data_IF_732247014360
#
_entry.id   IF_732247014360
#
_cell.length_a   1.000
_cell.length_b   1.000
_cell.length_c   1.000
_cell.angle_alpha   90.00
_cell.angle_beta   90.00
_cell.angle_gamma   90.00
#
_symmetry.space_group_name_H-M   'P 1'
#
loop_
_entity.id
_entity.type
_entity.pdbx_description
1 polymer ?
#
# COMPACT_ATOMS: atom_id res chain seq x y z
N UNK A 1 -24.35 2.23 -15.47
CA UNK A 1 -23.02 2.61 -15.22
C UNK A 1 -22.25 2.34 -16.10
N UNK A 2 -21.47 3.58 -16.41
CA UNK A 2 -20.73 4.03 -17.33
C UNK A 2 -19.26 3.38 -16.81
N UNK A 3 -18.73 2.34 -18.44
CA UNK A 3 -17.61 1.70 -18.00
C UNK A 3 -16.44 2.54 -18.56
N UNK A 4 -15.27 2.95 -17.93
CA UNK A 4 -13.75 3.41 -18.38
C UNK A 4 -12.90 2.29 -18.28
N UNK A 5 -12.09 2.59 -19.16
CA UNK A 5 -10.91 1.54 -19.22
C UNK A 5 -9.64 2.35 -19.04
N UNK A 6 -8.44 2.05 -18.47
CA UNK A 6 -7.30 2.99 -18.23
C UNK A 6 -6.29 1.50 -19.03
N UNK A 7 -5.07 2.16 -20.21
CA UNK A 7 -4.36 1.08 -20.64
C UNK A 7 -2.98 1.60 -19.67
N UNK A 8 -2.52 0.62 -19.03
CA UNK A 8 -1.26 0.52 -18.61
C UNK A 8 -0.21 1.27 -19.03
N UNK A 9 0.31 2.11 -19.35
CA UNK A 9 1.28 2.32 -19.70
C UNK A 9 2.37 3.20 -19.10
N UNK A 10 3.48 4.16 -19.49
CA UNK A 10 3.69 4.85 -18.53
C UNK A 10 3.13 5.77 -17.63
N UNK A 11 3.20 6.41 -16.72
CA UNK A 11 2.33 7.09 -15.44
C UNK A 11 2.02 7.72 -16.17
N UNK A 12 2.50 9.08 -17.12
CA UNK A 12 2.03 10.03 -18.05
C UNK A 12 0.99 9.44 -19.11
N UNK A 13 0.65 8.42 -19.26
CA UNK A 13 -0.47 7.52 -20.13
C UNK A 13 -1.35 7.18 -19.72
N UNK A 14 -1.10 6.86 -18.32
CA UNK A 14 -2.24 6.71 -16.94
C UNK A 14 -2.92 8.15 -17.10
N UNK A 15 -2.24 9.00 -16.57
CA UNK A 15 -2.73 10.46 -16.51
C UNK A 15 -3.67 11.26 -17.63
N UNK A 16 -2.98 10.92 -19.03
CA UNK A 16 -3.74 11.30 -20.05
C UNK A 16 -5.00 10.39 -20.18
N UNK A 17 -4.83 8.72 -20.38
CA UNK A 17 -6.30 8.47 -20.46
C UNK A 17 -7.18 8.61 -19.41
N UNK A 18 -6.86 8.84 -17.93
CA UNK A 18 -7.80 9.71 -17.16
C UNK A 18 -8.46 10.63 -17.43
N UNK A 19 -7.27 11.56 -17.90
CA UNK A 19 -7.67 12.91 -18.61
C UNK A 19 -8.71 13.48 -19.53
N UNK A 20 -8.78 12.54 -20.66
CA UNK A 20 -9.53 12.06 -21.76
C UNK A 20 -10.61 11.27 -21.31
N UNK A 21 -10.51 10.01 -20.24
CA UNK A 21 -11.98 9.05 -19.26
C UNK A 21 -12.77 10.37 -18.73
N UNK A 22 -12.29 11.20 -18.11
CA UNK A 22 -12.89 12.24 -16.90
C UNK A 22 -13.31 13.51 -17.80
N UNK A 23 -12.70 14.03 -18.59
CA UNK A 23 -13.08 15.33 -19.51
C UNK A 23 -12.45 15.89 -18.45
N UNK A 24 -11.65 16.09 -18.34
CA UNK A 24 -10.72 16.67 -16.78
C UNK A 24 -9.09 17.91 -17.44
N UNK A 25 -8.66 18.77 -16.71
CA UNK A 25 -7.61 19.41 -17.02
C UNK A 25 -6.40 18.93 -16.22
N UNK A 26 -5.25 18.41 -16.91
CA UNK A 26 -4.17 18.17 -16.36
C UNK A 26 -3.36 18.81 -16.30
N UNK A 27 -2.68 19.11 -15.17
CA UNK A 27 -1.47 20.26 -15.01
C UNK A 27 -0.30 18.73 -14.92
N UNK A 28 0.62 19.21 -15.35
CA UNK A 28 1.86 18.25 -15.02
C UNK A 28 3.15 19.16 -15.27
N UNK A 29 4.04 19.08 -14.10
CA UNK A 29 5.55 19.61 -14.04
C UNK A 29 6.22 18.48 -13.20
N UNK A 30 7.40 18.27 -13.43
CA UNK A 30 8.40 17.29 -13.16
C UNK A 30 7.39 16.16 -13.21
N UNK A 31 7.69 15.53 -11.82
CA UNK A 31 6.84 14.29 -11.66
C UNK A 31 5.78 14.01 -10.64
N UNK A 32 4.86 15.94 -11.01
CA UNK A 32 4.05 16.08 -9.85
C UNK A 32 2.86 16.21 -10.79
N UNK A 33 1.91 15.22 -11.18
CA UNK A 33 0.15 15.64 -11.67
C UNK A 33 -0.85 15.84 -11.09
N UNK A 34 -1.15 16.90 -11.29
CA UNK A 34 -2.95 17.43 -11.08
C UNK A 34 -3.79 17.35 -11.91
N UNK A 35 -4.48 16.37 -12.06
CA UNK A 35 -6.18 16.31 -12.87
C UNK A 35 -6.83 17.15 -12.18
N UNK A 36 -7.73 18.38 -12.44
CA UNK A 36 -9.04 18.62 -12.25
C UNK A 36 -9.99 18.27 -13.18
N UNK A 37 -11.17 17.78 -12.84
CA UNK A 37 -12.09 17.42 -13.08
C UNK A 37 -13.47 17.80 -12.67
N UNK A 38 -14.46 18.64 -13.57
CA UNK A 38 -15.50 19.54 -14.20
C UNK A 38 -16.44 18.92 -14.57
N UNK A 39 -16.64 17.74 -15.07
CA UNK A 39 -17.47 17.52 -16.13
C UNK A 39 -18.97 17.18 -15.46
N UNK A 40 -20.19 16.88 -16.59
CA UNK A 40 -21.60 16.98 -16.40
C UNK A 40 -22.09 15.61 -15.09
N UNK A 41 -20.80 14.79 -15.39
CA UNK A 41 -21.18 13.49 -15.00
C UNK A 41 -20.10 13.11 -13.50
N UNK A 42 -18.94 14.17 -13.25
CA UNK A 42 -18.05 13.77 -12.53
C UNK A 42 -17.31 14.79 -12.09
N UNK A 43 -16.73 14.79 -10.68
CA UNK A 43 -16.02 16.35 -10.52
C UNK A 43 -15.37 15.65 -9.56
N UNK A 44 -14.08 16.42 -9.53
CA UNK A 44 -12.93 16.02 -8.27
C UNK A 44 -11.57 16.46 -8.49
N UNK A 45 -10.68 15.59 -7.94
CA UNK A 45 -9.64 16.10 -8.24
C UNK A 45 -8.85 14.46 -8.67
N UNK A 46 -7.43 14.96 -9.60
CA UNK A 46 -6.72 13.14 -9.33
C UNK A 46 -5.33 13.77 -9.21
N UNK A 47 -4.21 13.58 -7.96
CA UNK A 47 -3.07 13.97 -7.86
C UNK A 47 -2.37 12.86 -7.92
N UNK A 48 -0.92 12.83 -8.55
CA UNK A 48 -0.07 11.99 -8.67
C UNK A 48 1.35 12.46 -8.63
N UNK A 49 2.18 11.64 -8.15
CA UNK A 49 3.56 11.67 -7.96
C UNK A 49 4.75 10.30 -8.48
N UNK A 50 5.03 10.55 -9.53
CA UNK A 50 6.63 9.65 -9.87
C UNK A 50 7.52 9.46 -9.10
N UNK A 51 8.15 8.71 -8.48
CA UNK A 51 10.19 8.87 -8.08
C UNK A 51 10.63 8.05 -8.70
N UNK A 52 12.30 8.45 -8.66
CA UNK A 52 13.26 8.15 -9.64
C UNK A 52 13.26 6.18 -9.51
N UNK A 53 13.24 5.70 -8.44
CA UNK A 53 12.64 4.13 -7.90
C UNK A 53 11.49 3.58 -8.70
N UNK A 54 10.60 4.09 -9.49
CA UNK A 54 9.24 4.18 -10.27
C UNK A 54 8.24 3.81 -9.08
N UNK A 55 8.26 4.20 -8.17
CA UNK A 55 7.47 4.23 -6.77
C UNK A 55 6.42 4.93 -7.48
N UNK A 56 4.93 4.84 -7.20
CA UNK A 56 4.05 6.03 -7.89
C UNK A 56 2.84 6.35 -6.84
N UNK A 57 2.97 7.57 -6.75
CA UNK A 57 1.49 7.84 -5.62
C UNK A 57 0.41 8.30 -6.38
N UNK A 58 -1.13 7.85 -6.07
CA UNK A 58 -1.83 8.81 -6.17
C UNK A 58 -2.86 9.28 -5.45
N UNK A 59 -3.47 10.20 -5.41
CA UNK A 59 -4.55 10.15 -4.39
C UNK A 59 -5.92 10.92 -5.57
N UNK A 60 -6.86 10.06 -5.08
CA UNK A 60 -8.29 10.23 -5.80
C UNK A 60 -9.11 11.31 -4.37
N UNK A 61 -9.97 12.50 -4.99
CA UNK A 61 -11.06 12.92 -4.45
C UNK A 61 -12.11 13.22 -5.68
N UNK A 62 -13.05 12.40 -6.13
CA UNK A 62 -14.36 12.04 -6.93
C UNK A 62 -15.49 11.61 -6.37
N UNK A 63 -16.38 12.06 -7.40
CA UNK A 63 -17.28 12.92 -6.64
C UNK A 63 -18.55 12.26 -8.38
N UNK A 64 -18.78 10.62 -8.13
CA UNK A 64 -19.87 10.38 -9.70
C UNK A 64 -21.48 10.86 -9.60
N UNK A 65 -21.93 11.22 -10.64
CA UNK A 65 -23.43 11.67 -11.06
C UNK A 65 -24.24 10.48 -11.17
N UNK A 66 -23.86 9.12 -11.48
CA UNK A 66 -24.17 7.82 -12.03
C UNK A 66 -22.77 6.68 -11.58
N UNK A 67 -23.11 5.32 -11.37
CA UNK A 67 -22.15 4.25 -11.28
C UNK A 67 -21.50 3.91 -12.15
N UNK A 68 -20.06 3.93 -12.08
CA UNK A 68 -18.67 3.71 -13.01
C UNK A 68 -17.87 2.88 -12.76
N UNK A 69 -17.34 1.93 -12.98
CA UNK A 69 -16.32 1.04 -13.23
C UNK A 69 -15.57 1.55 -14.06
N UNK A 70 -14.30 1.53 -13.38
CA UNK A 70 -12.86 1.40 -14.37
C UNK A 70 -12.17 0.18 -14.09
N UNK A 71 -11.83 -0.12 -15.73
CA UNK A 71 -11.24 -1.45 -15.52
C UNK A 71 -9.55 -0.54 -16.05
N UNK A 72 -8.76 -1.13 -15.13
CA UNK A 72 -7.61 -1.00 -15.33
C UNK A 72 -6.47 -2.39 -16.13
N UNK A 73 -5.72 -2.28 -17.46
CA UNK A 73 -5.50 -3.22 -17.92
C UNK A 73 -4.24 -3.12 -16.74
N UNK A 74 -3.78 -4.95 -17.26
CA UNK A 74 -2.79 -5.59 -16.17
C UNK A 74 -1.78 -6.44 -17.47
N UNK A 75 -0.70 -6.22 -16.47
CA UNK A 75 0.15 -7.02 -17.71
C UNK A 75 1.24 -7.71 -16.36
N UNK A 76 1.93 -8.65 -16.83
CA UNK A 76 3.05 -9.20 -16.22
C UNK A 76 3.52 -8.84 -15.01
N UNK A 77 4.47 -7.47 -14.97
CA UNK A 77 5.28 -6.29 -14.66
C UNK A 77 4.54 -5.87 -13.97
N UNK A 78 3.08 -5.87 -13.50
CA UNK A 78 2.04 -4.84 -12.61
C UNK A 78 3.26 -4.62 -11.07
N UNK A 79 3.01 -3.43 -10.84
CA UNK A 79 3.21 -3.03 -9.57
C UNK A 79 2.33 -3.87 -8.68
N UNK A 80 2.92 -3.98 -7.32
CA UNK A 80 1.89 -3.88 -5.47
C UNK A 80 1.13 -2.48 -5.34
N UNK A 81 0.11 -2.87 -5.60
CA UNK A 81 -0.65 -2.30 -4.88
C UNK A 81 -0.84 -1.64 -3.55
N UNK A 82 -0.41 -0.77 -2.81
CA UNK A 82 -1.26 -0.89 -1.53
C UNK A 82 -2.19 0.88 -1.62
N UNK A 83 -3.67 0.29 -1.21
CA UNK A 83 -4.94 0.93 -1.66
C UNK A 83 -4.99 1.39 -0.12
N UNK A 84 -5.79 2.65 0.34
CA UNK A 84 -6.22 3.04 1.44
C UNK A 84 -7.31 4.50 1.31
N UNK A 85 -8.23 4.01 1.66
CA UNK A 85 -9.48 4.29 1.49
C UNK A 85 -9.98 5.48 2.71
N UNK A 86 -9.64 6.44 3.00
CA UNK A 86 -9.95 8.14 3.66
C UNK A 86 -11.49 7.99 3.54
N UNK A 87 -12.08 7.89 2.50
CA UNK A 87 -13.90 8.69 2.64
C UNK A 87 -14.54 7.53 1.74
N UNK A 88 -15.90 7.47 2.07
CA UNK A 88 -16.38 6.29 1.00
C UNK A 88 -16.14 4.83 1.20
N UNK A 89 -16.39 3.94 0.13
CA UNK A 89 -15.93 2.77 -0.29
C UNK A 89 -15.83 2.72 -1.56
N UNK A 90 -14.40 1.81 -1.68
CA UNK A 90 -14.01 1.25 -3.04
C UNK A 90 -14.53 -0.05 -3.06
N UNK A 91 -15.52 -0.52 -4.66
CA UNK A 91 -15.09 -1.97 -4.77
C UNK A 91 -14.45 -2.25 -5.55
N UNK A 92 -13.88 -3.35 -5.34
CA UNK A 92 -12.84 -4.11 -6.76
C UNK A 92 -12.94 -5.53 -6.95
N UNK A 93 -12.55 -6.13 -8.02
CA UNK A 93 -12.69 -6.80 -8.49
C UNK A 93 -11.70 -7.61 -9.63
N UNK A 94 -11.07 -8.96 -9.76
CA UNK A 94 -10.19 -9.09 -10.74
C UNK A 94 -11.14 -9.58 -12.23
N UNK A 95 -11.13 -8.76 -13.10
CA UNK A 95 -12.11 -9.19 -14.24
C UNK A 95 -13.75 -8.61 -14.17
N UNK A 96 -14.47 -8.26 -15.09
CA UNK A 96 -15.69 -7.55 -14.83
C UNK A 96 -16.69 -8.74 -14.13
N UNK A 97 -16.22 -10.20 -14.26
CA UNK A 97 -17.29 -11.21 -13.54
C UNK A 97 -16.93 -11.76 -12.28
N UNK A 98 -15.40 -11.02 -11.53
CA UNK A 98 -14.81 -11.61 -10.19
C UNK A 98 -15.54 -11.14 -9.16
N UNK A 99 -15.42 -11.77 -8.37
CA UNK A 99 -16.10 -11.46 -6.55
C UNK A 99 -15.37 -10.06 -6.33
N UNK A 100 -16.41 -9.22 -5.89
CA UNK A 100 -16.40 -8.41 -5.94
C UNK A 100 -15.91 -8.16 -4.27
N UNK A 101 -14.50 -7.39 -3.77
CA UNK A 101 -14.43 -7.08 -2.32
C UNK A 101 -14.23 -5.80 -2.49
N UNK A 102 -15.25 -5.35 -0.49
CA UNK A 102 -15.51 -3.79 -0.66
C UNK A 102 -14.33 -3.35 0.59
N UNK A 103 -13.36 -2.38 -0.44
CA UNK A 103 -12.35 -1.53 0.71
C UNK A 103 -13.14 -0.50 1.46
N UNK A 104 -13.38 -0.39 2.56
CA UNK A 104 -14.25 0.28 3.71
C UNK A 104 -13.52 1.67 4.12
N UNK A 105 -14.30 2.98 4.74
CA UNK A 105 -13.13 3.97 5.01
C UNK A 105 -12.35 3.45 6.13
N UNK A 106 -11.12 3.90 6.21
CA UNK A 106 -10.01 4.23 6.85
C UNK A 106 -9.36 2.46 6.77
N UNK A 107 -9.61 1.87 5.88
CA UNK A 107 -9.45 0.35 5.66
C UNK A 107 -7.93 0.54 4.39
N UNK A 108 -6.98 -0.22 4.88
CA UNK A 108 -6.26 -0.74 3.43
C UNK A 108 -6.80 -1.80 2.96
N UNK A 109 -5.48 -2.27 1.68
CA UNK A 109 -5.79 -3.24 1.00
C UNK A 109 -4.26 -3.29 0.20
N UNK A 110 -3.90 -4.84 -0.37
CA UNK A 110 -2.57 -4.74 -0.94
C UNK A 110 -3.36 -5.35 -1.83
N UNK A 111 -2.89 -5.03 -3.15
CA UNK A 111 -3.45 -5.56 -4.68
C UNK A 111 -2.41 -5.81 -5.24
N UNK A 112 -2.37 -7.70 -5.84
CA UNK A 112 -0.88 -7.66 -6.70
C UNK A 112 -1.83 -8.08 -7.82
N UNK A 113 -1.36 -7.85 -8.95
CA UNK A 113 -2.27 -8.85 -10.30
C UNK A 113 -0.83 -8.98 -11.04
N UNK A 114 -0.37 -10.06 -11.32
CA UNK A 114 0.41 -10.59 -12.34
C UNK A 114 -0.13 -11.46 -13.72
N UNK A 115 -1.87 -11.51 -13.72
CA UNK A 115 -2.08 -12.43 -14.56
C UNK A 115 -2.94 -11.32 -15.91
N UNK A 116 -2.96 -11.55 -16.70
CA UNK A 116 -3.91 -10.96 -17.70
C UNK A 116 -5.34 -10.49 -17.54
N UNK A 117 -5.64 -10.62 -16.46
CA UNK A 117 -7.14 -10.08 -15.48
C UNK A 117 -6.81 -9.12 -15.51
N UNK A 118 -7.77 -7.91 -15.59
CA UNK A 118 -8.19 -6.86 -15.46
C UNK A 118 -8.24 -6.32 -14.12
N UNK A 119 -7.71 -5.02 -13.41
CA UNK A 119 -8.41 -4.74 -12.04
C UNK A 119 -9.65 -4.06 -12.58
N UNK A 120 -10.68 -4.43 -11.69
CA UNK A 120 -12.05 -3.75 -11.90
C UNK A 120 -12.28 -2.87 -10.83
N UNK A 121 -12.23 -0.88 -10.87
CA UNK A 121 -12.75 -1.19 -9.37
C UNK A 121 -14.56 -0.26 -9.76
N UNK A 122 -15.27 -0.29 -8.53
CA UNK A 122 -16.54 0.22 -8.97
C UNK A 122 -16.79 1.42 -8.10
N UNK A 123 -17.17 2.22 -8.42
CA UNK A 123 -17.86 4.03 -7.50
C UNK A 123 -19.43 3.31 -7.61
N UNK A 124 -20.04 4.52 -6.77
CA UNK A 124 -21.42 4.13 -6.50
C UNK A 124 -21.54 6.07 -6.98
N UNK A 125 -22.63 5.80 -7.37
CA UNK A 125 -23.44 7.22 -8.04
C UNK A 125 -23.42 8.23 -6.42
N UNK A 126 -23.38 9.49 -6.31
CA UNK A 126 -23.42 10.29 -5.78
C UNK A 126 -23.22 10.46 -4.54
N UNK A 127 -21.83 9.75 -4.79
CA UNK A 127 -20.66 9.36 -2.92
C UNK A 127 -19.26 9.83 -3.76
N UNK A 128 -19.02 10.81 -2.66
CA UNK A 128 -17.97 11.44 -2.51
C UNK A 128 -16.86 10.24 -2.05
N UNK A 129 -15.75 10.00 -2.87
CA UNK A 129 -14.97 9.11 -2.51
C UNK A 129 -13.14 9.60 -2.47
N UNK A 130 -12.93 9.20 -1.50
CA UNK A 130 -11.39 9.29 -1.29
C UNK A 130 -10.99 8.15 -1.03
N UNK A 131 -9.54 8.32 -1.86
CA UNK A 131 -8.94 6.68 -1.61
C UNK A 131 -7.63 7.09 -2.37
N UNK A 132 -6.00 6.53 -1.59
CA UNK A 132 -4.75 6.77 -2.03
C UNK A 132 -4.03 5.82 -2.68
N UNK A 133 -3.49 5.56 -3.66
CA UNK A 133 -2.90 4.37 -4.09
C UNK A 133 -1.44 4.61 -4.39
N UNK A 134 -0.62 3.88 -3.85
CA UNK A 134 0.93 3.40 -4.00
C UNK A 134 0.99 2.24 -4.60
N UNK A 135 1.60 2.33 -5.69
CA UNK A 135 2.49 1.67 -6.48
C UNK A 135 3.62 1.02 -6.37
N UNK A 136 4.01 -0.04 -5.69
CA UNK A 136 5.56 -0.44 -5.85
C UNK A 136 6.29 -1.42 -7.15
N UNK A 137 7.06 -1.02 -7.82
CA UNK A 137 7.14 -1.49 -8.81
C UNK A 137 7.95 -3.21 -8.46
N UNK A 138 7.79 -4.56 -9.36
CA UNK A 138 7.73 -5.47 -9.20
C UNK A 138 9.35 -6.38 -9.87
N UNK A 139 9.97 -5.34 -10.74
CA UNK A 139 11.27 -5.92 -11.44
C UNK A 139 12.50 -5.62 -10.28
N UNK A 140 12.92 -6.29 -10.47
CA UNK A 140 14.24 -6.58 -9.83
C UNK A 140 15.08 -5.21 -10.18
N UNK A 141 15.16 -4.18 -9.67
CA UNK A 141 16.08 -3.63 -9.00
C UNK A 141 17.35 -3.78 -8.28
N UNK A 142 18.38 -4.84 -8.37
CA UNK A 142 19.77 -5.47 -7.59
C UNK A 142 19.93 -4.90 -6.54
N UNK A 143 19.01 -3.64 -5.87
CA UNK A 143 19.32 -2.51 -5.12
C UNK A 143 18.77 -2.60 -3.80
N UNK A 144 17.22 -2.72 -4.12
CA UNK A 144 16.03 -2.45 -3.22
C UNK A 144 15.87 -3.92 -2.60
N UNK A 145 16.12 -4.07 -1.14
CA UNK A 145 15.88 -5.43 -0.66
C UNK A 145 14.14 -5.25 -0.05
N UNK A 146 13.66 -3.80 0.24
CA UNK A 146 11.72 -3.66 0.71
C UNK A 146 10.90 -4.05 -1.16
N UNK A 147 11.58 -3.63 -2.23
CA UNK A 147 10.80 -4.15 -3.57
C UNK A 147 10.90 -5.25 -3.48
N UNK A 148 12.06 -6.54 -3.44
CA UNK A 148 12.25 -7.95 -3.44
C UNK A 148 11.05 -8.25 -1.90
N UNK A 149 10.81 -7.99 -0.95
CA UNK A 149 10.49 -8.28 0.32
C UNK A 149 8.98 -7.96 -0.07
N UNK A 150 8.64 -6.99 -0.91
CA UNK A 150 7.15 -6.92 -1.31
C UNK A 150 6.69 -7.25 -2.51
N UNK A 151 7.93 -7.65 -3.00
CA UNK A 151 7.50 -8.77 -4.09
C UNK A 151 7.05 -10.23 -3.78
N UNK A 152 8.06 -10.98 -2.65
CA UNK A 152 7.39 -11.84 -2.15
C UNK A 152 6.60 -12.46 -1.33
N UNK A 153 6.71 -11.26 -1.06
CA UNK A 153 4.71 -11.65 -0.16
C UNK A 153 3.79 -10.72 -0.59
N UNK A 154 3.98 -10.63 -1.75
CA UNK A 154 2.49 -10.40 -2.17
C UNK A 154 1.90 -11.03 -3.59
N UNK A 155 2.96 -11.83 -3.68
CA UNK A 155 2.96 -11.81 -5.44
C UNK A 155 2.56 -13.63 -4.73
N UNK A 156 1.61 -14.16 -5.45
CA UNK A 156 1.42 -15.73 -5.33
C UNK A 156 1.28 -16.23 -7.03
N UNK A 157 1.86 -17.55 -7.10
CA UNK A 157 1.38 -18.29 -8.05
C UNK A 157 0.15 -18.37 -8.95
N UNK A 158 -1.36 -18.24 -8.23
CA UNK A 158 -2.32 -17.75 -8.80
C UNK A 158 -2.74 -16.63 -9.56
N UNK A 159 -1.39 -15.88 -9.17
CA UNK A 159 -1.27 -14.54 -10.48
C UNK A 159 -2.23 -13.20 -9.87
N UNK A 160 -3.18 -13.53 -9.12
CA UNK A 160 -4.04 -12.32 -8.80
C UNK A 160 -4.72 -12.36 -6.94
N UNK A 161 -3.82 -11.14 -6.32
CA UNK A 161 -3.86 -11.35 -5.07
C UNK A 161 -4.42 -10.44 -4.27
N UNK A 162 -5.56 -10.11 -3.40
CA UNK A 162 -6.05 -9.28 -2.28
C UNK A 162 -6.56 -9.76 -1.22
N UNK A 163 -5.53 -8.65 -0.34
CA UNK A 163 -5.60 -9.02 1.00
C UNK A 163 -6.39 -7.41 1.68
N UNK A 164 -7.53 -7.42 2.30
CA UNK A 164 -8.06 -6.33 2.64
C UNK A 164 -7.87 -6.54 4.63
N UNK A 165 -6.80 -5.04 4.71
CA UNK A 165 -6.47 -4.71 6.25
C UNK A 165 -7.74 -4.78 7.06
N UNK A 166 -7.52 -4.31 8.24
CA UNK A 166 -8.29 -3.47 9.38
C UNK A 166 -8.18 -2.25 9.15
N UNK A 167 -9.26 -1.03 9.88
CA UNK A 167 -8.75 -0.12 9.84
C UNK A 167 -7.53 0.24 10.96
N UNK A 168 -6.74 1.32 10.33
CA UNK A 168 -5.24 1.52 10.53
C UNK A 168 -4.88 3.22 10.67
N UNK A 169 -4.78 3.45 11.78
CA UNK A 169 -4.87 4.84 12.24
C UNK A 169 -3.64 5.69 11.52
N UNK A 170 -2.25 4.51 11.78
CA UNK A 170 -0.58 4.94 11.20
C UNK A 170 -0.55 5.23 9.98
N UNK A 171 -1.53 4.68 9.00
CA UNK A 171 -1.36 4.63 7.84
C UNK A 171 -2.41 5.77 7.12
N UNK A 172 -3.47 6.01 8.08
CA UNK A 172 -3.55 7.68 7.74
C UNK A 172 -3.64 8.93 8.29
N UNK A 173 -2.48 8.56 9.09
CA UNK A 173 -1.78 9.86 9.82
C UNK A 173 -0.41 10.05 8.97
N UNK A 174 0.18 8.92 8.20
CA UNK A 174 1.16 9.30 7.34
C UNK A 174 0.65 9.41 6.47
N UNK A 175 -0.65 9.33 5.45
CA UNK A 175 -0.91 10.08 4.39
C UNK A 175 -1.43 11.56 4.32
N UNK A 176 -1.47 11.63 5.77
CA UNK A 176 -2.18 13.52 6.06
C UNK A 176 -0.73 13.85 5.88
N UNK A 177 0.30 13.23 6.58
CA UNK A 177 1.85 14.11 6.43
C UNK A 177 1.94 14.02 5.55
N UNK A 178 2.07 12.73 4.43
CA UNK A 178 2.18 13.03 3.26
C UNK A 178 2.01 14.48 2.18
N UNK A 179 0.70 14.34 2.26
CA UNK A 179 -0.18 14.97 1.68
C UNK A 179 0.13 17.02 1.99
N UNK A 180 0.67 17.24 3.38
CA UNK A 180 0.94 18.21 4.20
C UNK A 180 2.49 18.75 4.07
N UNK A 181 2.71 17.97 3.41
CA UNK A 181 4.73 17.97 3.07
C UNK A 181 4.57 19.58 2.34
N UNK A 182 5.24 20.65 3.76
CA UNK A 182 5.42 22.03 2.72
C UNK A 182 6.95 22.55 1.89
N UNK A 183 7.82 21.58 1.98
CA UNK A 183 9.11 21.69 1.44
C UNK A 183 8.73 20.94 -0.09
N UNK A 184 9.25 21.60 -0.84
CA UNK A 184 9.69 21.98 -2.66
C UNK A 184 10.94 21.26 -2.76
N UNK A 185 11.19 21.13 -4.15
CA UNK A 185 12.01 20.11 -4.90
C UNK A 185 12.36 19.19 -4.26
N UNK A 186 13.86 18.86 -4.14
CA UNK A 186 14.37 17.69 -3.86
C UNK A 186 13.91 17.34 -2.44
N UNK A 187 14.41 18.49 -1.20
CA UNK A 187 14.24 17.84 -0.05
C UNK A 187 12.39 17.26 0.15
N UNK A 188 11.77 18.26 -0.52
CA UNK A 188 10.01 17.49 -0.63
C UNK A 188 10.13 16.03 -1.25
N UNK A 189 10.61 16.10 -1.88
CA UNK A 189 10.85 14.79 -2.46
C UNK A 189 11.45 13.73 -1.93
N UNK A 190 12.74 14.05 -0.81
CA UNK A 190 12.88 12.99 0.49
C UNK A 190 11.87 12.94 1.31
N UNK A 191 11.33 13.93 1.70
CA UNK A 191 10.56 13.62 3.07
C UNK A 191 9.21 12.86 2.40
N UNK A 192 8.95 12.79 1.38
CA UNK A 192 7.38 12.03 0.56
C UNK A 192 7.63 10.58 0.41
N UNK A 193 8.82 10.96 0.02
CA UNK A 193 9.83 9.43 -0.01
C UNK A 193 9.73 8.68 0.74
N UNK A 194 10.48 9.04 1.88
CA UNK A 194 10.67 8.53 3.40
C UNK A 194 8.93 8.16 4.06
N UNK A 195 8.29 8.85 3.93
CA UNK A 195 6.43 8.81 4.11
C UNK A 195 6.36 7.72 3.71
N UNK A 196 6.23 7.27 2.12
CA UNK A 196 5.59 6.55 1.51
C UNK A 196 6.30 5.07 2.04
N UNK A 197 7.86 5.29 2.09
CA UNK A 197 8.55 3.94 2.78
C UNK A 197 8.03 3.30 3.85
N UNK A 198 7.27 4.12 4.65
CA UNK A 198 6.92 3.78 6.04
C UNK A 198 5.45 3.71 6.32
N UNK A 199 4.86 3.96 5.09
CA UNK A 199 3.24 3.59 4.90
C UNK A 199 3.63 1.94 4.50
N UNK A 200 4.50 1.51 3.54
CA UNK A 200 4.84 -0.18 2.85
C UNK A 200 5.16 -0.61 4.35
N UNK A 201 6.58 -0.55 5.32
CA UNK A 201 6.50 -0.64 6.06
C UNK A 201 5.35 -1.08 7.22
N UNK A 202 4.68 -0.25 7.60
CA UNK A 202 3.15 -0.35 8.65
C UNK A 202 2.30 -1.38 7.68
N UNK A 203 2.34 -1.46 6.50
CA UNK A 203 1.01 -2.45 5.70
C UNK A 203 1.51 -3.61 6.02
N UNK A 204 3.34 -4.13 5.60
CA UNK A 204 4.00 -5.01 5.64
C UNK A 204 3.80 -5.44 6.92
N UNK A 205 3.88 -4.86 7.66
CA UNK A 205 4.09 -5.34 9.63
C UNK A 205 2.24 -5.68 9.71
N UNK A 206 1.27 -5.26 8.91
CA UNK A 206 0.17 -5.76 9.49
C UNK A 206 -0.24 -6.75 8.77
N UNK A 207 -0.22 -7.10 7.66
CA UNK A 207 -0.29 -8.01 7.02
C UNK A 207 0.22 -9.29 7.71
N UNK A 208 1.89 -9.06 7.62
CA UNK A 208 2.75 -10.31 8.83
C UNK A 208 1.65 -10.62 9.85
N UNK A 209 1.30 -10.26 10.64
CA UNK A 209 0.31 -10.58 11.78
C UNK A 209 -0.71 -11.35 11.73
N UNK A 210 -1.39 -10.72 10.48
CA UNK A 210 -2.94 -11.87 10.56
C UNK A 210 -2.30 -12.38 9.82
N UNK A 211 -1.22 -12.88 8.95
CA UNK A 211 -0.51 -13.96 8.58
C UNK A 211 -0.84 -15.43 9.37
N UNK A 212 0.27 -14.54 10.44
CA UNK A 212 0.63 -15.48 11.59
C UNK A 212 -0.58 -15.61 12.35
N UNK A 213 -1.83 -15.10 12.47
CA UNK A 213 -2.82 -15.72 13.05
C UNK A 213 -3.91 -16.61 12.39
N UNK A 214 -3.58 -16.91 11.19
CA UNK A 214 -4.33 -17.54 10.58
C UNK A 214 -4.06 -18.71 10.62
N UNK A 215 -2.40 -18.70 10.65
CA UNK A 215 -1.81 -20.16 10.54
C UNK A 215 -1.41 -20.64 12.06
N UNK A 216 -2.09 -21.80 12.82
CA UNK A 216 -1.72 -22.50 13.68
C UNK A 216 -1.66 -21.59 14.77
N UNK A 217 -2.19 -22.56 16.30
CA UNK A 217 -2.15 -21.90 17.50
C UNK A 217 -0.24 -22.04 17.72
N UNK A 218 0.63 -23.15 17.34
CA UNK A 218 1.87 -23.05 17.63
C UNK A 218 2.79 -21.69 17.10
N UNK A 219 2.63 -21.25 16.48
CA UNK A 219 2.47 -19.97 15.67
C UNK A 219 2.71 -18.83 16.42
N UNK A 220 1.11 -18.65 16.71
CA UNK A 220 1.05 -17.60 18.06
C UNK A 220 1.32 -17.64 19.59
N UNK A 221 1.71 -18.74 19.53
CA UNK A 221 2.68 -19.22 20.76
C UNK A 221 4.26 -18.49 20.67
N UNK A 222 4.80 -19.34 19.56
CA UNK A 222 6.05 -18.49 19.27
C UNK A 222 6.22 -17.05 19.20
N UNK A 223 5.06 -16.18 18.55
CA UNK A 223 4.91 -14.85 17.91
C UNK A 223 4.97 -14.24 19.46
N UNK A 224 4.73 -14.77 20.59
CA UNK A 224 4.68 -13.79 22.25
C UNK A 224 5.95 -13.52 22.52
N UNK A 225 6.91 -14.05 22.39
CA UNK A 225 8.13 -14.02 22.79
C UNK A 225 8.87 -12.73 21.90
N UNK A 226 8.41 -12.93 20.46
CA UNK A 226 8.87 -11.97 19.50
C UNK A 226 8.49 -10.10 19.62
N UNK A 227 7.09 -10.39 20.01
CA UNK A 227 6.37 -8.79 20.27
C UNK A 227 6.87 -8.57 21.72
N UNK A 228 7.47 -9.50 23.19
CA UNK A 228 8.24 -8.91 23.67
C UNK A 228 9.13 -8.28 23.57
N UNK A 229 10.54 -8.94 22.74
CA UNK A 229 11.47 -8.14 22.30
C UNK A 229 11.13 -7.11 21.73
N UNK A 230 10.28 -6.79 20.76
CA UNK A 230 9.99 -5.59 20.00
C UNK A 230 9.76 -4.33 20.92
N UNK A 231 8.73 -5.26 21.97
CA UNK A 231 8.49 -4.04 23.10
C UNK A 231 9.61 -3.32 23.73
N UNK A 232 10.65 -4.91 24.27
CA UNK A 232 12.07 -4.10 24.78
C UNK A 232 13.09 -3.10 23.99
N UNK A 233 12.70 -3.35 22.85
CA UNK A 233 13.78 -2.42 22.20
C UNK A 233 13.20 -1.02 22.20
N UNK A 234 12.12 -0.38 22.53
CA UNK A 234 12.03 0.84 23.07
C UNK A 234 11.81 1.41 24.40
N UNK A 235 12.02 0.50 25.20
CA UNK A 235 12.73 0.64 26.72
C UNK A 235 13.98 1.23 26.82
N UNK A 236 14.36 1.67 28.14
CA UNK A 236 15.48 2.19 28.82
C UNK A 236 16.65 1.16 29.26
N UNK A 237 18.23 1.27 29.36
CA UNK A 237 18.73 0.63 29.87
C UNK A 237 18.15 -0.35 30.71
N UNK A 238 17.58 0.44 31.79
CA UNK A 238 17.15 -0.02 33.45
C UNK A 238 16.02 -1.17 32.95
N UNK A 239 15.03 -0.75 32.07
CA UNK A 239 13.58 -1.67 31.97
C UNK A 239 14.17 -2.53 30.62
N UNK A 240 15.13 -2.87 30.01
CA UNK A 240 15.73 -3.46 29.24
C UNK A 240 16.13 -4.79 29.80
N UNK A 241 16.65 -4.19 31.16
CA UNK A 241 17.25 -5.59 32.10
C UNK A 241 16.26 -6.28 32.49
N UNK A 242 15.58 -5.33 33.12
CA UNK A 242 14.36 -6.02 34.00
C UNK A 242 13.63 -6.87 32.51
N UNK A 243 13.15 -6.20 32.24
CA UNK A 243 12.31 -7.28 30.66
C UNK A 243 12.88 -8.67 30.10
N UNK A 244 14.60 -8.22 30.14
CA UNK A 244 15.60 -9.32 30.07
C UNK A 244 14.71 -11.13 30.57
N UNK A 245 15.45 -10.32 32.24
CA UNK A 245 14.90 -11.29 33.42
C UNK A 245 13.58 -12.09 33.24
N UNK A 246 12.77 -11.18 33.08
CA UNK A 246 11.37 -11.74 32.90
C UNK A 246 11.16 -12.59 31.91
N UNK A 247 11.52 -12.45 30.52
CA UNK A 247 11.89 -12.86 29.19
C UNK A 247 12.10 -14.40 29.74
N UNK A 248 13.39 -14.17 30.20
CA UNK A 248 13.78 -15.42 30.63
C UNK A 248 13.69 -16.38 31.57
N UNK A 249 12.98 -15.87 32.31
CA UNK A 249 12.69 -16.56 33.81
C UNK A 249 10.74 -17.22 32.60
N UNK A 250 9.81 -16.62 32.43
CA UNK A 250 8.70 -16.99 31.60
C UNK A 250 8.44 -17.95 29.61
N UNK A 251 9.86 -17.76 29.45
CA UNK A 251 10.09 -18.53 28.01
C UNK A 251 11.48 -19.31 28.19
N UNK A 252 11.69 -19.58 29.54
CA UNK A 252 13.19 -20.64 29.19
C UNK A 252 14.18 -20.87 28.69
N UNK A 253 14.69 -19.58 27.93
CA UNK A 253 15.62 -19.03 26.82
C UNK A 253 16.94 -18.95 27.81
N UNK A 254 17.59 -20.07 27.54
CA UNK A 254 19.11 -20.15 27.78
C UNK A 254 19.94 -19.76 26.35
N UNK A 255 20.28 -18.24 26.64
CA UNK A 255 21.32 -18.16 25.65
C UNK A 255 22.45 -18.55 25.97
N UNK A 256 23.06 -19.83 25.79
CA UNK A 256 24.90 -20.07 25.22
C UNK A 256 25.13 -19.61 24.58
N UNK A 257 26.46 -19.16 25.02
CA UNK A 257 27.16 -18.01 24.05
C UNK A 257 27.56 -18.47 23.24
N UNK A 258 27.66 -18.05 21.73
CA UNK A 258 28.29 -18.12 20.77
C UNK A 258 29.85 -18.20 20.74
N UNK A 259 30.31 -18.16 21.79
CA UNK A 259 32.22 -18.03 21.65
C UNK A 259 32.40 -19.47 22.24
N UNK A 260 32.43 -19.92 21.38
CA UNK A 260 33.34 -21.47 21.97
C UNK A 260 33.31 -21.93 20.23
N UNK A 261 33.88 -21.27 18.93
CA UNK A 261 34.21 -22.18 18.31
C UNK A 261 34.75 -21.42 16.98
N UNK A 262 36.43 -20.70 17.78
CA UNK A 262 37.27 -19.92 17.06
C UNK A 262 38.55 -20.26 17.56
N UNK A 263 38.75 -21.70 18.28
CA UNK A 263 40.24 -21.68 18.60
C UNK A 263 40.68 -23.44 19.12
N UNK A 264 40.77 -23.82 17.61
CA UNK A 264 41.17 -24.80 17.09
C UNK A 264 41.72 -25.40 15.39
#
# INVERSE_FOLDING_TARGET
MKKLYINTGGFDAVFNDLKDSLNGELTANNNEYNLDIKSKWTKGSIKGNRFDDKVLFMHFDLEFNEEVSLSIESFKTAPVFFVYCENGNVSHSFGANGEKKVLSKKQSAVLSNSSVINSVLYFESHKRIQFTLLGMPTIENKNIELTTQVKQRFTNDSGNYIYIGKENSRISERIKEYKTVPQKGIVGTLLKKSILKNIVEIEVEQHSFNYLRTFDPVVNLAMKPINEIKRISTMNFSEILAAARHFRAKYHFSFKPYNQKLAS
#
